data_IF_091504167994
#
_entry.id   IF_091504167994
#
_cell.length_a   1.000
_cell.length_b   1.000
_cell.length_c   1.000
_cell.angle_alpha   90.00
_cell.angle_beta   90.00
_cell.angle_gamma   90.00
#
_symmetry.space_group_name_H-M   'P 1'
#
loop_
_entity.id
_entity.type
_entity.pdbx_description
1 polymer ?
#
# COMPACT_ATOMS: atom_id res chain seq x y z
N UNK A 1 3.76 -5.80 6.24
CA UNK A 1 3.09 -6.30 6.94
C UNK A 1 3.18 -7.54 6.92
N UNK A 2 3.07 -8.44 7.90
CA UNK A 2 3.98 -9.85 7.88
C UNK A 2 2.68 -10.96 7.16
N UNK A 3 1.58 -10.26 7.27
CA UNK A 3 0.60 -11.22 6.37
C UNK A 3 0.83 -11.39 4.95
N UNK A 4 1.41 -10.36 4.60
CA UNK A 4 1.33 -10.29 2.99
C UNK A 4 2.73 -11.10 2.29
N UNK A 5 3.75 -10.80 3.81
CA UNK A 5 4.83 -11.62 2.98
C UNK A 5 5.00 -12.80 3.43
N UNK A 6 3.69 -13.51 4.43
CA UNK A 6 3.33 -14.62 4.47
C UNK A 6 3.08 -15.55 3.40
N UNK A 7 2.25 -14.89 2.56
CA UNK A 7 1.41 -15.30 1.15
C UNK A 7 2.26 -14.88 0.12
N UNK A 8 3.42 -14.14 0.28
CA UNK A 8 4.04 -13.78 -0.99
C UNK A 8 5.59 -14.03 -0.97
N UNK A 9 6.36 -14.75 0.24
CA UNK A 9 7.70 -15.12 0.14
C UNK A 9 8.25 -15.80 0.82
N UNK A 10 8.12 -17.56 -0.03
CA UNK A 10 8.29 -18.88 0.64
C UNK A 10 9.11 -18.67 1.76
N UNK A 11 10.01 -18.28 1.76
CA UNK A 11 11.25 -18.14 2.87
C UNK A 11 10.50 -17.11 4.13
N UNK A 12 9.78 -16.76 3.80
CA UNK A 12 9.43 -15.78 5.01
C UNK A 12 9.06 -16.04 6.65
N UNK A 13 9.67 -16.25 7.56
CA UNK A 13 8.87 -17.03 8.84
C UNK A 13 8.84 -15.09 9.60
N UNK A 14 7.39 -15.35 10.59
CA UNK A 14 7.52 -14.26 11.43
C UNK A 14 8.57 -14.10 12.70
N UNK A 15 8.64 -13.01 13.12
CA UNK A 15 9.74 -13.08 14.05
C UNK A 15 9.50 -13.77 15.47
N UNK A 16 10.09 -14.41 15.96
CA UNK A 16 9.71 -15.05 17.44
C UNK A 16 9.16 -14.96 18.49
N UNK A 17 9.54 -12.91 18.54
CA UNK A 17 8.99 -12.65 19.76
C UNK A 17 8.23 -11.11 19.01
N UNK A 18 6.93 -11.55 18.23
CA UNK A 18 6.33 -10.75 17.50
C UNK A 18 5.38 -9.36 18.73
N UNK A 19 5.28 -9.16 19.63
CA UNK A 19 4.90 -8.33 20.45
C UNK A 19 6.58 -7.46 20.51
N UNK A 20 7.80 -7.43 20.83
CA UNK A 20 8.76 -6.96 21.48
C UNK A 20 9.04 -6.54 19.71
N UNK A 21 8.93 -6.77 18.38
CA UNK A 21 9.10 -6.26 17.51
C UNK A 21 7.98 -4.94 16.82
N UNK A 22 6.84 -5.24 17.42
CA UNK A 22 5.61 -4.27 17.37
C UNK A 22 6.26 -3.04 18.70
N UNK A 23 6.33 -3.46 19.38
CA UNK A 23 7.00 -2.47 20.61
C UNK A 23 8.23 -1.86 19.96
N UNK A 24 9.47 -2.15 19.38
CA UNK A 24 10.49 -1.61 18.60
C UNK A 24 10.18 -0.85 17.56
N UNK A 25 9.36 -1.19 16.73
CA UNK A 25 8.45 -0.82 15.37
C UNK A 25 7.74 0.78 15.93
N UNK A 26 6.89 0.57 17.05
CA UNK A 26 6.46 1.79 17.93
C UNK A 26 7.47 2.74 18.61
N UNK A 27 8.52 2.77 18.73
CA UNK A 27 9.59 3.56 19.47
C UNK A 27 10.09 4.16 18.71
N UNK A 28 10.64 3.14 17.44
CA UNK A 28 11.26 3.77 16.30
C UNK A 28 10.26 4.90 14.97
N UNK A 29 9.31 4.53 15.31
CA UNK A 29 8.04 5.48 14.76
C UNK A 29 7.95 6.83 15.70
N UNK A 30 8.17 6.80 17.08
CA UNK A 30 8.14 7.80 18.22
C UNK A 30 9.16 9.01 17.66
N UNK A 31 10.43 8.36 17.96
CA UNK A 31 11.76 8.87 17.57
C UNK A 31 11.81 9.44 16.42
N UNK A 32 11.58 8.53 15.42
CA UNK A 32 11.63 9.37 14.19
C UNK A 32 10.61 10.78 13.96
N UNK A 33 9.30 10.05 14.72
CA UNK A 33 8.67 11.66 14.48
C UNK A 33 8.86 12.61 15.64
N UNK A 34 9.78 12.37 16.83
CA UNK A 34 10.23 13.67 17.66
C UNK A 34 11.49 14.13 16.88
N UNK A 35 12.21 13.33 16.19
CA UNK A 35 13.54 14.06 15.38
C UNK A 35 13.03 14.80 13.86
N UNK A 36 11.72 14.76 13.59
CA UNK A 36 11.18 15.26 12.06
C UNK A 36 10.81 16.59 13.03
N UNK A 37 9.98 16.75 14.36
CA UNK A 37 9.74 17.66 14.80
C UNK A 37 10.85 18.98 15.30
N UNK A 38 11.76 18.56 15.36
CA UNK A 38 12.73 19.50 16.06
C UNK A 38 13.41 19.83 14.56
N UNK A 39 13.40 18.94 13.65
CA UNK A 39 14.58 19.64 12.42
C UNK A 39 13.76 20.42 11.58
N UNK A 40 12.39 20.26 11.47
CA UNK A 40 11.54 20.89 10.14
C UNK A 40 11.21 22.11 10.71
N UNK A 41 10.75 22.53 11.85
CA UNK A 41 10.30 24.11 12.31
C UNK A 41 8.93 24.03 11.71
N UNK A 42 8.50 23.66 10.64
CA UNK A 42 7.40 23.91 10.10
C UNK A 42 6.01 23.26 10.63
N UNK A 43 4.90 24.02 10.67
CA UNK A 43 3.59 24.06 11.41
C UNK A 43 2.85 22.44 10.80
N UNK A 44 3.05 21.56 11.44
CA UNK A 44 2.55 20.41 10.32
C UNK A 44 0.82 20.16 11.02
N UNK A 45 0.32 20.27 10.29
CA UNK A 45 -1.54 19.78 10.41
C UNK A 45 -1.87 18.30 10.54
N UNK A 46 -1.92 17.48 11.36
CA UNK A 46 -2.44 16.32 11.99
C UNK A 46 -3.89 15.70 10.83
N UNK A 47 -3.62 15.30 9.84
CA UNK A 47 -5.01 15.27 9.16
C UNK A 47 -5.66 13.79 9.27
N UNK A 48 -6.70 13.13 9.80
CA UNK A 48 -7.29 12.20 9.40
C UNK A 48 -7.75 11.62 7.58
N UNK A 49 -7.22 10.79 7.51
CA UNK A 49 -7.25 10.42 6.12
C UNK A 49 -7.97 9.10 6.64
N UNK A 50 -9.18 9.42 5.98
CA UNK A 50 -10.31 8.00 5.73
C UNK A 50 -10.72 7.85 4.50
N UNK A 51 -11.31 7.00 4.26
CA UNK A 51 -11.63 6.53 2.91
C UNK A 51 -12.64 6.95 2.66
N UNK A 52 -13.54 7.73 1.86
CA UNK A 52 -14.31 8.38 1.38
C UNK A 52 -14.93 7.71 0.25
N UNK A 53 -16.55 7.26 0.44
CA UNK A 53 -17.53 6.57 -1.01
C UNK A 53 -17.28 7.22 -1.72
N UNK A 54 -17.36 6.62 -3.35
CA UNK A 54 -17.47 7.25 -4.11
C UNK A 54 -19.19 7.88 -4.65
N UNK A 55 -19.72 8.79 -5.11
CA UNK A 55 -21.11 9.41 -5.79
C UNK A 55 -21.92 7.73 -5.77
N UNK A 56 -22.91 7.49 -5.56
CA UNK A 56 -23.48 6.35 -6.09
C UNK A 56 -23.88 6.31 -7.54
N UNK A 57 -24.13 4.88 -8.31
CA UNK A 57 -23.66 4.62 -9.08
C UNK A 57 -21.98 4.55 -9.87
N UNK A 58 -21.15 4.84 -9.01
CA UNK A 58 -19.91 5.14 -9.35
C UNK A 58 -18.98 4.03 -8.56
N UNK A 59 -17.98 3.22 -8.59
CA UNK A 59 -16.75 2.96 -8.18
C UNK A 59 -15.70 3.73 -7.91
N UNK A 60 -15.35 3.37 -6.87
CA UNK A 60 -13.44 3.76 -6.54
C UNK A 60 -12.51 2.45 -7.07
N UNK A 61 -11.69 2.67 -7.55
CA UNK A 61 -10.69 1.74 -8.33
C UNK A 61 -9.14 2.48 -7.45
N UNK A 62 -8.63 1.47 -6.36
CA UNK A 62 -7.50 1.86 -5.75
C UNK A 62 -6.57 0.71 -6.31
N UNK A 63 -5.31 1.46 -6.60
CA UNK A 63 -4.09 0.54 -7.68
C UNK A 63 -2.91 0.72 -6.55
N UNK A 64 -2.17 -0.05 -6.61
CA UNK A 64 -0.21 -0.08 -6.03
C UNK A 64 0.25 -1.03 -6.63
N UNK A 65 1.72 -0.38 -7.46
CA UNK A 65 2.61 -0.63 -7.72
C UNK A 65 4.12 -0.85 -6.76
N UNK A 66 4.52 -2.20 -7.37
CA UNK A 66 5.48 -3.08 -6.35
C UNK A 66 6.96 -3.03 -7.47
N UNK A 67 7.89 -2.68 -6.55
CA UNK A 67 8.95 -3.70 -6.95
C UNK A 67 9.88 -4.02 -5.99
N UNK A 68 10.74 -5.43 -6.42
CA UNK A 68 11.57 -5.98 -5.36
C UNK A 68 12.81 -5.27 -6.12
N UNK A 69 13.68 -5.60 -5.09
CA UNK A 69 15.33 -5.28 -5.19
C UNK A 69 15.64 -6.81 -6.12
N UNK A 70 16.00 -6.55 -6.86
CA UNK A 70 16.68 -7.44 -7.85
C UNK A 70 15.57 -7.75 -9.29
N UNK A 71 14.45 -6.05 -9.45
CA UNK A 71 14.00 -5.76 -10.45
C UNK A 71 12.64 -6.37 -10.83
N UNK A 72 11.97 -7.08 -9.94
CA UNK A 72 10.86 -8.22 -10.50
C UNK A 72 9.73 -6.92 -10.02
N UNK A 73 8.70 -6.57 -10.70
CA UNK A 73 8.13 -5.96 -10.29
C UNK A 73 6.45 -6.28 -11.10
N UNK A 74 5.05 -5.97 -10.33
CA UNK A 74 3.92 -5.79 -10.50
C UNK A 74 3.35 -4.98 -9.88
N UNK A 75 1.91 -4.94 -10.38
CA UNK A 75 0.72 -4.03 -10.22
C UNK A 75 -0.69 -4.90 -9.55
N UNK A 76 -1.11 -4.04 -8.59
CA UNK A 76 -2.53 -4.83 -8.50
C UNK A 76 -3.69 -3.39 -8.27
N UNK A 77 -4.41 -3.71 -7.59
CA UNK A 77 -5.97 -2.79 -7.27
C UNK A 77 -7.21 -3.60 -7.30
N UNK A 78 -7.96 -2.94 -6.63
CA UNK A 78 -9.17 -3.67 -6.10
C UNK A 78 -10.22 -1.87 -6.13
N UNK A 79 -11.94 -3.04 -7.06
CA UNK A 79 -12.62 -1.73 -6.81
C UNK A 79 -13.59 -1.73 -5.95
N UNK A 80 -14.38 -0.89 -5.08
CA UNK A 80 -14.99 -0.77 -4.42
C UNK A 80 -16.21 -0.09 -4.73
N UNK A 81 -17.41 -0.78 -4.38
CA UNK A 81 -18.69 0.26 -4.44
C UNK A 81 -18.82 1.68 -4.06
N UNK A 82 -20.39 2.38 -3.89
CA UNK A 82 -19.86 3.72 -2.93
C UNK A 82 -21.02 2.89 -1.72
N UNK A 83 -21.58 1.74 -1.80
CA UNK A 83 -21.87 1.34 -0.60
C UNK A 83 -20.59 0.70 0.02
N UNK A 84 -18.96 0.50 -0.32
CA UNK A 84 -17.90 0.01 0.30
C UNK A 84 -17.87 -1.20 0.17
N UNK A 85 -18.50 -2.53 -0.45
CA UNK A 85 -18.70 -3.58 -1.05
C UNK A 85 -17.80 -3.70 -2.14
N UNK A 86 -16.34 -4.96 -1.87
CA UNK A 86 -15.72 -4.81 -2.35
C UNK A 86 -16.22 -5.36 -4.18
N UNK A 87 -16.03 -5.15 -5.45
CA UNK A 87 -16.68 -5.25 -6.45
C UNK A 87 -15.42 -6.37 -7.36
N UNK A 88 -14.30 -6.21 -7.15
CA UNK A 88 -13.45 -7.21 -7.55
C UNK A 88 -11.93 -6.61 -7.33
N UNK A 89 -10.95 -7.26 -8.45
CA UNK A 89 -9.63 -7.01 -7.79
C UNK A 89 -8.62 -7.45 -8.81
N UNK A 90 -7.56 -7.14 -8.99
CA UNK A 90 -6.45 -7.55 -10.30
C UNK A 90 -5.00 -7.54 -9.14
N UNK A 91 -4.25 -8.53 -9.94
CA UNK A 91 -2.84 -8.44 -9.88
C UNK A 91 -2.29 -8.67 -11.59
N UNK A 92 -0.95 -7.92 -11.15
CA UNK A 92 -0.40 -8.75 -12.78
C UNK A 92 1.51 -8.25 -12.35
N UNK A 93 2.09 -9.11 -12.84
CA UNK A 93 3.02 -9.39 -12.93
C UNK A 93 4.10 -8.23 -14.37
N UNK A 94 3.90 -7.30 -14.57
CA UNK A 94 4.93 -6.22 -15.02
C UNK A 94 5.90 -7.04 -15.78
N UNK A 95 7.09 -7.34 -15.15
CA UNK A 95 8.34 -7.56 -15.72
C UNK A 95 9.52 -6.73 -14.73
N UNK A 96 10.23 -6.68 -15.61
CA UNK A 96 11.48 -5.45 -14.85
C UNK A 96 11.36 -4.45 -15.39
N UNK A 97 10.80 -3.32 -14.58
CA UNK A 97 10.38 -1.98 -14.23
C UNK A 97 10.69 -1.35 -13.04
N UNK A 98 10.94 0.02 -13.43
CA UNK A 98 10.66 0.72 -12.16
C UNK A 98 9.23 1.07 -11.24
N UNK A 99 9.55 1.11 -10.27
CA UNK A 99 8.02 1.92 -9.14
C UNK A 99 6.92 2.62 -9.79
N UNK A 100 7.69 3.39 -10.62
CA UNK A 100 7.07 4.24 -11.12
C UNK A 100 6.34 3.97 -12.06
N UNK A 101 6.69 3.28 -13.07
CA UNK A 101 6.31 2.48 -14.15
C UNK A 101 5.07 1.24 -13.65
N UNK A 102 5.43 1.03 -13.00
CA UNK A 102 4.60 -0.42 -12.06
C UNK A 102 3.23 0.05 -11.37
N UNK A 103 3.48 1.81 -11.19
CA UNK A 103 2.23 2.57 -10.74
C UNK A 103 1.60 2.40 -11.86
N UNK A 104 1.86 3.36 -12.52
CA UNK A 104 0.96 3.45 -13.94
C UNK A 104 0.54 2.15 -14.97
N UNK A 105 1.25 1.16 -14.67
CA UNK A 105 0.76 0.04 -15.46
C UNK A 105 -0.78 -0.19 -14.32
N UNK A 106 -0.61 -0.44 -13.21
CA UNK A 106 -1.67 -0.42 -11.87
C UNK A 106 -3.00 0.26 -12.27
N UNK A 107 -2.56 1.68 -12.55
CA UNK A 107 -3.71 2.62 -13.19
C UNK A 107 -4.63 1.95 -14.93
N UNK A 108 -3.58 1.09 -15.89
CA UNK A 108 -4.03 1.40 -16.99
C UNK A 108 -4.57 0.18 -17.13
N UNK A 109 -4.39 -1.14 -16.02
CA UNK A 109 -5.28 -2.34 -15.85
C UNK A 109 -6.59 -2.05 -14.98
N UNK A 110 -6.17 -1.26 -14.07
CA UNK A 110 -7.41 -1.24 -13.31
C UNK A 110 -7.95 0.08 -13.69
N UNK A 111 -8.47 0.62 -15.11
CA UNK A 111 -9.19 1.74 -16.00
C UNK A 111 -10.14 0.05 -16.46
N UNK A 112 -8.78 -0.69 -17.48
CA UNK A 112 -9.70 -1.71 -18.25
C UNK A 112 -10.27 -2.60 -17.96
N UNK A 113 -10.37 -2.60 -16.28
CA UNK A 113 -11.17 -4.06 -15.59
C UNK A 113 -12.50 -2.97 -15.34
N UNK A 114 -12.60 -1.59 -14.64
CA UNK A 114 -13.72 -1.18 -14.38
C UNK A 114 -14.76 -0.57 -15.54
N UNK A 115 -14.66 -0.99 -16.24
CA UNK A 115 -14.91 -0.61 -17.38
C UNK A 115 -16.75 -1.01 -17.74
#
# INVERSE_FOLDING_TARGET
>A
MWRNKELHDDTYQRPLQPVQQILRNLNDYYAANVFNRSIMGRGWETRLICWKPPIDGRVKLNTDGARKVGGSAGCGGLIRGSDGQWRGGFAKYVGNCSAYVAELWGVLEGLRYAR
#
